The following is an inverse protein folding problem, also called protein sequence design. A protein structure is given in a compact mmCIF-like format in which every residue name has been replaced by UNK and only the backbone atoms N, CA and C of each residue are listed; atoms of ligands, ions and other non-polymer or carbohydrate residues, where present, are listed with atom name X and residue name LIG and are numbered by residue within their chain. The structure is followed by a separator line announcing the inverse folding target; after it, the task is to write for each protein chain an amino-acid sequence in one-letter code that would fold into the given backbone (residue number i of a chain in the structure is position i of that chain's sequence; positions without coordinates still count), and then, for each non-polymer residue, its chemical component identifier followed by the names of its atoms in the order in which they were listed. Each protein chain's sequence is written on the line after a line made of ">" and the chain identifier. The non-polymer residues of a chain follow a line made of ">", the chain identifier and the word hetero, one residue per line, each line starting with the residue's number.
data_IF_656876640244
#
_entry.id   IF_656876640244
#
_cell.length_a   1.000
_cell.length_b   1.000
_cell.length_c   1.000
_cell.angle_alpha   90.00
_cell.angle_beta   90.00
_cell.angle_gamma   90.00
#
_symmetry.space_group_name_H-M   'P 1'
#
loop_
_entity.id
_entity.type
_entity.pdbx_description
1 polymer ?
#
# COMPACT_ATOMS: atom_id res chain seq x y z
N UNK A 1 -10.19 1.87 17.59
CA UNK A 1 -10.03 1.24 16.44
C UNK A 1 -8.80 2.48 15.38
N UNK A 2 -8.12 2.40 15.04
CA UNK A 2 -7.04 3.37 14.83
C UNK A 2 -6.93 4.10 13.66
N UNK A 3 -7.48 5.59 14.18
CA UNK A 3 -7.42 6.38 13.08
C UNK A 3 -6.71 7.18 12.92
N UNK A 4 -5.27 6.85 13.13
CA UNK A 4 -4.14 7.30 13.19
C UNK A 4 -3.52 7.45 12.06
N UNK A 5 -3.63 6.42 11.32
CA UNK A 5 -2.95 6.89 9.66
C UNK A 5 -4.11 7.59 8.99
N UNK A 6 -5.53 7.89 9.40
CA UNK A 6 -6.19 8.88 8.42
C UNK A 6 -5.89 10.70 8.93
N UNK A 7 -5.26 10.39 10.25
CA UNK A 7 -5.58 11.97 11.04
C UNK A 7 -3.46 12.22 10.85
N UNK A 8 -2.62 11.51 10.43
CA UNK A 8 -1.42 11.63 10.68
C UNK A 8 -1.20 12.93 9.29
N UNK A 9 -0.03 13.78 9.71
CA UNK A 9 -0.01 14.40 8.66
C UNK A 9 1.14 14.34 7.74
N UNK A 10 1.02 14.81 6.14
CA UNK A 10 1.65 14.25 5.13
C UNK A 10 3.08 14.21 5.38
N UNK A 11 3.78 15.22 6.09
CA UNK A 11 5.25 14.86 6.31
C UNK A 11 5.57 13.96 7.12
N UNK A 12 4.89 13.55 8.23
CA UNK A 12 5.17 12.15 9.33
C UNK A 12 5.25 11.11 8.25
N UNK A 13 4.24 10.87 7.23
CA UNK A 13 4.52 9.65 6.47
C UNK A 13 5.34 9.76 5.61
N UNK A 14 5.74 11.04 5.33
CA UNK A 14 7.19 11.42 3.93
C UNK A 14 8.37 11.08 5.08
N UNK A 15 8.36 11.60 6.17
CA UNK A 15 9.57 11.29 7.21
C UNK A 15 10.02 9.67 7.32
N UNK A 16 8.92 9.13 7.38
CA UNK A 16 8.45 7.24 8.40
C UNK A 16 8.80 6.81 6.38
N UNK A 17 8.64 6.90 5.52
CA UNK A 17 8.71 6.53 4.11
C UNK A 17 9.82 6.69 3.57
N UNK A 18 10.43 8.16 3.46
CA UNK A 18 12.25 8.17 3.57
C UNK A 18 13.22 7.98 4.06
N UNK A 19 12.90 7.56 5.46
CA UNK A 19 14.00 7.15 6.50
C UNK A 19 13.88 5.68 6.16
N UNK A 20 12.95 5.01 5.37
CA UNK A 20 12.57 3.68 4.71
C UNK A 20 13.77 3.49 3.50
N UNK A 21 13.31 4.96 2.50
CA UNK A 21 14.19 4.82 1.00
C UNK A 21 15.45 4.78 1.57
N UNK A 22 16.27 5.92 2.08
CA UNK A 22 17.28 6.78 2.51
C UNK A 22 18.20 5.40 3.53
N UNK A 23 17.38 4.80 4.13
CA UNK A 23 18.19 3.90 4.75
C UNK A 23 18.66 2.85 4.31
N UNK A 24 17.61 2.19 3.65
CA UNK A 24 18.31 0.94 2.65
C UNK A 24 19.20 1.38 1.79
N UNK A 25 19.60 2.58 1.32
CA UNK A 25 20.62 2.72 0.14
C UNK A 25 21.92 2.82 1.01
N UNK A 26 21.95 2.78 1.83
CA UNK A 26 23.37 2.54 2.87
C UNK A 26 23.42 1.39 3.46
N UNK A 27 22.71 0.62 3.23
CA UNK A 27 22.82 -0.94 3.71
C UNK A 27 23.07 -1.56 3.06
N UNK A 28 23.91 -1.82 1.94
CA UNK A 28 24.14 -2.21 0.43
C UNK A 28 25.05 -3.80 0.99
N UNK A 29 25.67 -3.43 1.78
CA UNK A 29 26.13 -4.88 2.30
C UNK A 29 25.41 -6.45 2.09
N UNK A 30 26.38 -7.57 2.27
CA UNK A 30 25.32 -8.59 2.57
C UNK A 30 25.96 -8.65 4.04
N UNK A 31 25.64 -8.10 4.66
CA UNK A 31 26.06 -8.63 6.18
C UNK A 31 24.61 -8.93 7.23
N UNK A 32 24.31 -9.70 7.83
CA UNK A 32 23.10 -10.23 8.99
C UNK A 32 22.33 -8.72 8.99
N UNK A 33 22.88 -7.83 9.21
CA UNK A 33 22.36 -6.54 9.66
C UNK A 33 21.65 -5.69 8.79
N UNK A 34 22.42 -5.52 7.35
CA UNK A 34 21.78 -4.75 6.13
C UNK A 34 20.38 -5.51 5.56
N UNK A 35 20.61 -6.78 5.50
CA UNK A 35 19.50 -7.75 5.08
C UNK A 35 18.66 -7.49 6.11
N UNK A 36 18.92 -7.29 7.38
CA UNK A 36 17.50 -7.47 8.37
C UNK A 36 16.74 -6.26 8.56
N UNK A 37 17.28 -4.94 8.14
CA UNK A 37 17.25 -4.05 7.98
C UNK A 37 16.44 -3.43 6.91
N UNK A 38 16.78 -3.84 5.77
CA UNK A 38 16.05 -3.81 4.26
C UNK A 38 14.74 -4.55 4.63
N UNK A 39 14.38 -5.78 4.94
CA UNK A 39 13.41 -6.61 5.21
C UNK A 39 12.20 -5.78 6.00
N UNK A 40 12.97 -5.27 7.19
CA UNK A 40 11.91 -4.62 7.90
C UNK A 40 11.31 -3.16 7.36
N UNK A 41 12.17 -2.29 6.76
CA UNK A 41 11.80 -1.54 6.08
C UNK A 41 10.74 -1.71 4.75
N UNK A 42 11.00 -2.94 4.22
CA UNK A 42 10.16 -3.26 3.25
C UNK A 42 8.80 -3.80 3.81
N UNK A 43 8.50 -4.96 4.59
CA UNK A 43 7.36 -5.02 5.89
C UNK A 43 6.78 -3.59 5.73
N UNK A 44 7.27 -2.86 6.43
CA UNK A 44 7.13 -1.18 6.80
C UNK A 44 6.13 -0.78 5.59
N UNK A 45 6.87 -0.65 4.16
CA UNK A 45 6.23 -0.01 3.32
C UNK A 45 5.28 -1.20 2.85
N UNK A 46 4.99 -2.40 2.52
CA UNK A 46 4.00 -2.88 2.32
C UNK A 46 2.97 -3.18 3.08
N UNK A 47 3.44 -3.36 3.87
CA UNK A 47 2.46 -2.73 5.58
C UNK A 47 1.71 -2.04 5.61
N UNK A 48 2.51 -0.43 5.28
CA UNK A 48 1.55 0.93 4.92
C UNK A 48 0.30 1.15 4.53
N UNK A 49 0.75 -0.01 2.60
CA UNK A 49 -0.17 -0.24 1.83
C UNK A 49 -1.24 -1.22 2.16
N UNK A 50 -0.90 -2.12 3.01
CA UNK A 50 -1.85 -3.24 3.58
C UNK A 50 -3.10 -2.21 4.88
N UNK A 51 -2.55 -1.72 5.01
CA UNK A 51 -3.04 -0.95 6.62
C UNK A 51 -3.64 0.73 6.26
N UNK A 52 -3.19 0.93 4.84
CA UNK A 52 -3.78 1.91 4.47
C UNK A 52 -5.43 1.49 3.58
N UNK A 53 -5.13 0.38 2.71
CA UNK A 53 -6.30 -0.41 2.30
C UNK A 53 -7.46 -0.78 3.22
N UNK A 54 -6.75 -1.22 3.91
CA UNK A 54 -7.89 -2.47 5.42
C UNK A 54 -8.32 -1.37 5.68
N UNK A 55 -7.83 0.15 6.09
CA UNK A 55 -8.39 0.92 6.95
C UNK A 55 -9.54 1.90 6.28
N UNK A 56 -8.86 2.35 4.66
CA UNK A 56 -10.38 2.86 3.74
C UNK A 56 -11.27 1.94 3.67
N UNK A 57 -10.87 0.35 3.26
CA UNK A 57 -12.02 -0.92 2.88
C UNK A 57 -13.13 -0.65 4.50
N UNK A 58 -12.77 -0.34 5.64
CA UNK A 58 -13.80 -0.10 6.74
C UNK A 58 -14.77 0.94 6.55
N UNK A 59 -14.98 2.12 5.58
CA UNK A 59 -14.78 2.91 5.86
C UNK A 59 -15.79 3.05 4.37
N UNK A 60 -16.14 2.41 3.70
CA UNK A 60 -16.32 1.96 1.58
C UNK A 60 -18.37 2.03 2.18
N UNK A 61 -18.40 2.80 1.37
CA UNK A 61 -19.95 2.46 0.98
C UNK A 61 -20.49 1.42 0.87
N UNK A 62 -21.96 0.99 1.59
CA UNK A 62 -22.27 -0.64 1.67
C UNK A 62 -22.46 -0.94 0.05
N UNK A 63 -23.11 -0.08 -0.90
CA UNK A 63 -22.89 -0.56 -2.25
C UNK A 63 -22.17 -0.83 -2.89
N UNK A 64 -20.74 -0.40 -2.15
CA UNK A 64 -19.39 -0.92 -3.16
C UNK A 64 -18.70 -2.16 -2.71
N UNK A 65 -18.68 -3.10 -3.06
CA UNK A 65 -17.54 -4.46 -2.64
C UNK A 65 -16.88 -4.30 -3.56
N UNK A 66 -15.42 -4.91 -2.67
CA UNK A 66 -13.96 -5.26 -3.45
C UNK A 66 -13.44 -6.16 -2.31
N UNK A 67 -12.60 -7.25 -2.57
CA UNK A 67 -12.20 -8.48 -2.10
C UNK A 67 -11.07 -7.57 -1.13
N UNK A 68 -11.24 -7.08 0.33
CA UNK A 68 -10.19 -6.95 1.24
C UNK A 68 -9.21 -8.42 1.37
N UNK A 69 -9.86 -9.69 1.32
CA UNK A 69 -9.22 -10.83 1.58
C UNK A 69 -7.78 -10.81 0.71
N UNK A 70 -8.51 -10.74 -0.81
CA UNK A 70 -7.02 -10.91 -2.00
C UNK A 70 -6.33 -10.18 -1.52
N UNK A 71 -6.79 -8.88 -1.74
CA UNK A 71 -5.66 -7.78 -1.42
C UNK A 71 -4.65 -7.65 -0.31
N UNK A 72 -5.36 -8.43 0.70
CA UNK A 72 -4.51 -8.97 2.26
C UNK A 72 -3.28 -10.55 1.78
N UNK A 73 -3.92 -11.33 0.83
CA UNK A 73 -3.00 -12.33 0.64
C UNK A 73 -2.02 -11.72 -0.62
N UNK A 74 -2.39 -10.67 -1.53
CA UNK A 74 -1.56 -10.34 -2.46
C UNK A 74 -0.15 -9.53 -1.66
N UNK A 75 -0.47 -8.62 -0.72
CA UNK A 75 0.37 -7.95 0.48
C UNK A 75 1.65 -9.01 0.88
N UNK A 76 0.39 -10.22 1.64
CA UNK A 76 1.56 -11.31 2.29
C UNK A 76 2.32 -11.81 1.06
N UNK A 77 2.15 -12.06 -0.05
CA UNK A 77 2.72 -12.74 -1.26
C UNK A 77 4.14 -12.23 -0.78
N UNK A 78 3.75 -10.67 -1.42
CA UNK A 78 4.14 -10.17 -2.25
C UNK A 78 6.13 -9.80 -0.45
N UNK A 79 5.23 -10.12 0.64
CA UNK A 79 6.49 -10.19 1.56
C UNK A 79 7.33 -11.48 1.48
N UNK A 80 6.54 -12.26 1.52
CA UNK A 80 7.03 -13.65 1.69
C UNK A 80 7.37 -14.17 0.31
N UNK A 81 7.52 -13.89 -1.13
CA UNK A 81 7.99 -14.13 -2.26
C UNK A 81 9.36 -13.10 -2.02
N UNK A 82 9.69 -11.76 -1.41
CA UNK A 82 10.99 -10.86 -1.06
C UNK A 82 11.76 -11.57 -0.18
N UNK A 83 11.42 -12.28 0.87
CA UNK A 83 12.15 -12.42 1.51
C UNK A 83 12.56 -14.16 1.27
N UNK A 84 12.07 -15.12 0.36
CA UNK A 84 12.45 -15.95 -0.09
C UNK A 84 13.68 -15.87 -1.20
N UNK A 85 13.26 -14.49 -1.85
CA UNK A 85 14.49 -14.05 -2.67
C UNK A 85 15.82 -13.41 -2.22
N UNK A 86 15.64 -13.07 -0.43
CA UNK A 86 16.65 -12.56 -0.12
C UNK A 86 17.20 -13.84 0.50
N UNK A 87 16.83 -14.51 1.20
CA UNK A 87 17.62 -15.33 2.04
C UNK A 87 17.72 -16.88 0.75
N UNK A 88 17.27 -17.18 0.36
CA UNK A 88 17.64 -18.02 -0.70
C UNK A 88 18.39 -18.04 -1.67
N UNK A 89 18.68 -16.93 -2.53
CA UNK A 89 18.74 -16.05 -4.07
C UNK A 89 19.68 -15.22 -3.67
N UNK A 90 19.76 -14.53 -2.19
CA UNK A 90 21.06 -13.53 -1.98
C UNK A 90 20.23 -12.08 -2.64
N UNK A 91 19.25 -11.96 -3.15
CA UNK A 91 18.26 -10.60 -3.98
C UNK A 91 18.82 -11.24 -5.38
N UNK A 92 20.03 -12.08 -6.18
CA UNK A 92 19.71 -12.16 -7.48
C UNK A 92 18.92 -13.59 -8.02
N UNK A 93 17.68 -13.36 -8.45
CA UNK A 93 17.09 -14.01 -8.85
C UNK A 93 16.88 -13.92 -10.17
N UNK A 94 17.26 -14.71 -11.38
CA UNK A 94 17.53 -14.59 -12.68
C UNK A 94 16.33 -15.82 -12.96
N UNK A 95 15.02 -15.71 -13.68
CA UNK A 95 14.03 -16.46 -14.05
C UNK A 95 13.91 -16.51 -15.45
N UNK A 96 14.04 -17.51 -16.49
CA UNK A 96 13.59 -18.10 -17.44
C UNK A 96 13.09 -18.56 -18.41
N UNK A 97 12.51 -18.71 -18.84
CA UNK A 97 11.67 -20.01 -19.91
C UNK A 97 10.32 -19.43 -18.98
N UNK A 98 10.19 -21.09 -19.15
CA UNK A 98 8.08 -20.96 -18.42
C UNK A 98 8.03 -20.44 -16.78
N UNK A 99 9.11 -20.82 -16.22
CA UNK A 99 9.74 -20.34 -14.41
C UNK A 99 8.79 -19.08 -14.77
N UNK A 100 9.18 -18.30 -15.51
CA UNK A 100 8.87 -16.66 -15.30
C UNK A 100 7.50 -16.21 -15.47
N UNK A 101 6.64 -17.33 -15.74
CA UNK A 101 4.90 -17.23 -15.84
C UNK A 101 4.52 -17.20 -14.13
N UNK A 102 4.49 -17.22 -13.29
CA UNK A 102 4.61 -17.33 -11.49
C UNK A 102 4.63 -15.56 -11.43
N UNK A 103 5.64 -15.25 -12.08
CA UNK A 103 6.47 -14.07 -11.78
C UNK A 103 5.92 -12.92 -12.26
N UNK A 104 5.32 -13.05 -13.06
CA UNK A 104 3.39 -12.36 -14.20
C UNK A 104 2.94 -11.77 -13.15
N UNK A 105 2.13 -12.88 -12.20
CA UNK A 105 1.09 -12.62 -10.64
C UNK A 105 1.83 -11.33 -10.28
N UNK A 106 3.66 -11.84 -9.94
CA UNK A 106 3.96 -10.43 -8.84
C UNK A 106 3.69 -9.35 -9.24
N UNK A 107 3.61 -9.07 -10.75
CA UNK A 107 3.52 -7.55 -11.36
C UNK A 107 2.51 -7.46 -10.96
N UNK A 108 0.92 -8.22 -11.35
CA UNK A 108 -0.09 -7.53 -10.61
C UNK A 108 -0.50 -7.84 -8.95
N UNK A 109 0.43 -8.87 -8.29
CA UNK A 109 0.19 -8.43 -7.02
C UNK A 109 0.91 -6.77 -6.58
N UNK A 110 1.85 -6.23 -7.26
CA UNK A 110 2.19 -4.91 -7.23
C UNK A 110 1.47 -4.06 -7.32
N UNK A 111 0.83 -4.01 -8.22
CA UNK A 111 -0.48 -3.34 -9.14
C UNK A 111 -1.37 -3.24 -8.34
N UNK A 112 -2.07 -4.46 -7.61
CA UNK A 112 -3.26 -4.40 -6.47
C UNK A 112 -2.76 -3.62 -5.43
N UNK A 113 -1.29 -3.54 -5.16
CA UNK A 113 -0.95 -2.96 -3.68
C UNK A 113 -1.66 -1.50 -4.11
N UNK A 114 -1.23 -1.07 -5.45
CA UNK A 114 -1.25 0.16 -5.44
C UNK A 114 -2.73 0.88 -6.00
N UNK A 115 -3.37 -0.03 -6.97
CA UNK A 115 -4.98 0.10 -7.47
C UNK A 115 -5.64 0.30 -6.33
N UNK A 116 -5.79 -0.44 -5.39
CA UNK A 116 -7.54 -1.17 -4.21
C UNK A 116 -6.86 0.64 -3.37
N UNK A 117 -5.84 0.42 -2.76
CA UNK A 117 -6.47 2.01 -1.76
C UNK A 117 -6.70 3.06 -2.45
N UNK A 118 -6.10 3.04 -3.72
CA UNK A 118 -6.05 4.57 -4.87
C UNK A 118 -7.89 3.77 -5.19
N UNK A 119 -8.52 2.86 -5.39
CA UNK A 119 -9.73 2.86 -6.07
C UNK A 119 -10.56 2.85 -4.47
N UNK A 120 -10.40 2.66 -3.57
CA UNK A 120 -11.24 2.64 -2.10
C UNK A 120 -11.43 4.44 -1.87
N UNK A 121 -10.55 4.50 -2.21
CA UNK A 121 -10.00 6.15 -1.55
C UNK A 121 -11.28 6.88 -2.42
N UNK A 122 -10.98 6.91 -3.75
CA UNK A 122 -11.85 7.38 -4.98
C UNK A 122 -13.25 6.92 -4.32
N UNK A 123 -13.64 5.95 -4.00
CA UNK A 123 -14.94 5.05 -4.17
C UNK A 123 -15.69 6.00 -2.95
N UNK A 124 -14.61 5.99 -1.60
CA UNK A 124 -15.45 6.83 -0.70
C UNK A 124 -15.48 7.77 -1.11
N UNK A 125 -14.52 9.18 -1.44
CA UNK A 125 -15.01 10.82 -2.07
C UNK A 125 -16.13 10.61 -2.77
N UNK A 126 -16.32 10.15 -3.93
CA UNK A 126 -17.31 10.06 -5.20
C UNK A 126 -18.92 9.24 -4.36
N UNK A 127 -18.18 8.28 -3.34
CA UNK A 127 -20.03 7.52 -2.98
C UNK A 127 -20.57 6.61 -4.07
N UNK A 128 -19.68 6.37 -4.52
CA UNK A 128 -19.79 5.24 -6.17
C UNK A 128 -18.63 4.42 -6.44
N UNK A 129 -18.92 3.57 -7.48
CA UNK A 129 -17.43 2.39 -7.66
C UNK A 129 -16.96 3.23 -9.05
N UNK A 130 -15.49 3.59 -8.62
CA UNK A 130 -14.91 4.49 -9.97
C UNK A 130 -14.87 3.64 -11.05
N UNK A 131 -14.49 4.05 -12.19
CA UNK A 131 -14.13 3.15 -13.56
C UNK A 131 -12.78 3.63 -13.34
N UNK A 132 -11.94 2.89 -14.15
CA UNK A 132 -10.36 2.79 -14.17
C UNK A 132 -9.67 4.16 -13.82
N UNK A 133 -10.20 5.20 -14.97
CA UNK A 133 -9.71 6.41 -15.63
C UNK A 133 -9.89 7.84 -14.09
N UNK A 134 -10.84 7.20 -13.59
CA UNK A 134 -11.13 8.27 -12.20
C UNK A 134 -10.42 7.97 -10.82
N UNK A 135 -9.34 6.45 -11.30
CA UNK A 135 -8.34 6.17 -9.97
C UNK A 135 -7.19 6.56 -10.37
N UNK A 136 -6.98 6.44 -11.76
CA UNK A 136 -5.66 6.34 -12.28
C UNK A 136 -4.65 7.36 -11.97
N UNK A 137 -5.24 8.06 -11.44
CA UNK A 137 -3.90 9.23 -11.15
C UNK A 137 -3.75 9.42 -9.64
N UNK A 138 -5.17 8.67 -8.76
CA UNK A 138 -4.54 8.70 -7.62
C UNK A 138 -3.87 7.32 -7.34
N UNK A 139 -3.68 6.15 -8.20
CA UNK A 139 -2.73 5.42 -8.48
C UNK A 139 -1.49 5.83 -8.59
N UNK A 140 -1.47 6.40 -9.60
CA UNK A 140 0.12 6.98 -9.78
C UNK A 140 0.34 7.93 -8.83
N UNK A 141 -0.10 8.82 -8.05
CA UNK A 141 0.22 9.74 -6.27
C UNK A 141 0.51 8.58 -5.75
N UNK A 142 -0.06 7.40 -5.42
CA UNK A 142 0.34 6.43 -4.48
C UNK A 142 1.80 5.80 -4.67
N UNK A 143 1.87 5.48 -6.47
CA UNK A 143 3.18 4.98 -7.11
C UNK A 143 4.40 6.04 -6.96
N UNK A 144 4.10 6.74 -7.28
CA UNK A 144 5.30 7.83 -7.25
C UNK A 144 5.43 8.60 -5.76
N UNK A 145 5.64 7.72 -5.11
CA UNK A 145 6.45 7.98 -4.16
C UNK A 145 7.66 9.11 -4.22
N UNK A 146 7.96 9.91 -3.16
CA UNK A 146 7.65 10.64 -2.42
C UNK A 146 6.54 11.56 -2.28
N UNK A 147 6.05 12.04 -3.97
CA UNK A 147 5.35 13.21 -4.60
C UNK A 147 3.78 13.45 -3.70
N UNK A 148 3.86 11.81 -4.17
CA UNK A 148 1.97 11.11 -3.85
C UNK A 148 1.29 11.45 -2.81
N UNK A 149 2.68 11.46 -1.42
CA UNK A 149 1.86 11.50 -0.06
C UNK A 149 1.18 12.58 0.16
N UNK A 150 1.64 13.72 -0.28
CA UNK A 150 1.34 14.73 -0.77
C UNK A 150 0.04 15.36 -0.76
N UNK A 151 -0.59 14.41 -1.90
CA UNK A 151 -1.51 14.95 -2.68
C UNK A 151 -2.83 14.04 -1.65
N UNK A 152 -1.90 12.66 -0.98
CA UNK A 152 -3.09 11.22 -0.84
C UNK A 152 -3.34 11.99 0.83
N UNK A 153 -2.46 11.95 1.18
CA UNK A 153 -2.53 12.56 2.75
C UNK A 153 -3.76 13.27 3.56
N UNK A 154 -3.95 14.42 2.75
CA UNK A 154 -4.70 15.88 2.80
C UNK A 154 -6.33 15.44 2.62
N UNK A 155 -6.17 13.73 1.55
CA UNK A 155 -7.61 13.04 1.05
C UNK A 155 -8.12 12.32 2.55
N UNK A 156 -7.14 11.86 3.12
CA UNK A 156 -7.61 10.57 4.27
C UNK A 156 -7.78 11.49 4.85
N UNK A 157 -7.19 12.86 5.84
CA UNK A 157 -7.74 13.55 6.68
C UNK A 157 -8.80 14.02 6.34
N UNK A 158 -9.61 14.13 5.33
CA UNK A 158 -10.83 15.19 5.18
C UNK A 158 -12.25 13.71 4.85
N UNK A 159 -11.68 12.24 4.67
CA UNK A 159 -12.49 11.12 5.32
C UNK A 159 -12.51 11.26 6.91
N UNK A 160 -11.47 11.21 7.50
CA UNK A 160 -11.24 11.13 9.23
C UNK A 160 -12.49 12.46 9.35
N UNK A 161 -12.13 13.42 9.00
CA UNK A 161 -13.15 14.63 9.96
C UNK A 161 -14.35 14.41 8.90
N UNK A 162 -14.49 13.75 8.11
CA UNK A 162 -15.83 13.49 7.35
C UNK A 162 -16.75 12.17 8.40
N UNK A 163 -15.88 11.37 9.16
CA UNK A 163 -16.59 10.14 10.11
C UNK A 163 -16.30 10.97 11.57
N UNK A 164 -15.61 11.77 11.77
CA UNK A 164 -16.30 12.73 13.47
C UNK A 164 -17.02 13.30 13.22
N UNK A 165 -17.60 13.95 12.22
CA UNK A 165 -18.82 14.68 11.83
C UNK A 165 -19.99 13.51 11.63
N UNK A 166 -19.70 12.45 11.26
CA UNK A 166 -20.96 11.48 11.18
C UNK A 166 -21.68 11.50 10.03
N UNK A 167 -20.97 12.35 8.67
CA UNK A 167 -21.88 12.04 7.54
C UNK A 167 -21.35 11.18 6.25
N UNK A 168 -20.42 10.22 6.79
CA UNK A 168 -20.49 9.35 5.84
C UNK A 168 -20.86 8.02 5.81
N UNK A 169 -21.78 7.77 4.99
CA UNK A 169 -22.63 6.49 4.28
C UNK A 169 -21.78 5.27 4.27
N UNK A 170 -21.43 4.88 5.89
CA UNK A 170 -20.51 3.32 6.15
C UNK A 170 -21.14 2.34 6.58
N UNK A 171 -21.20 1.11 6.92
CA UNK A 171 -21.46 0.08 7.66
C UNK A 171 -20.87 0.59 9.16
N UNK A 172 -22.03 1.15 9.76
CA UNK A 172 -21.67 1.01 11.76
C UNK A 172 -21.48 -0.01 12.40
N UNK A 173 -20.43 -0.63 12.89
CA UNK A 173 -20.64 -1.91 13.78
C UNK A 173 -21.59 -1.53 15.07
#
# INVERSE_FOLDING_TARGET
>A
MDTLLLKTKHWQVFIFLAAIYYLSTYCTDNSLISVSVFSVLLVGYIGWYALLGNTLYKYLPRKIEYSITWFLLDALLLILVYGVIMILFDGDLRVDGLAAVPFLYLFFAIAHLFWLPAALLVSIESKSKPSFSQYAGTMLQLFFWPVGIWFIQPRLNKIYNAIQADTLDYPRP
#
